data_IF_117858563628
#
_entry.id   IF_117858563628
#
_cell.length_a   1.000
_cell.length_b   1.000
_cell.length_c   1.000
_cell.angle_alpha   90.00
_cell.angle_beta   90.00
_cell.angle_gamma   90.00
#
_symmetry.space_group_name_H-M   'P 1'
#
loop_
_entity.id
_entity.type
_entity.pdbx_description
1 polymer ?
#
# COMPACT_ATOMS: atom_id res chain seq x y z
N UNK A 1 7.21 -1.78 16.64
CA UNK A 1 7.05 -0.92 16.98
C UNK A 1 8.27 -0.37 18.38
N UNK A 2 8.88 0.43 18.57
CA UNK A 2 9.66 0.86 19.14
C UNK A 2 9.46 2.27 19.92
N UNK A 3 9.44 2.54 21.02
CA UNK A 3 9.03 3.95 21.47
C UNK A 3 10.11 4.63 22.17
N UNK A 4 10.67 5.54 21.59
CA UNK A 4 11.86 6.48 22.54
C UNK A 4 11.53 7.86 22.54
N UNK A 5 12.19 8.42 23.80
CA UNK A 5 12.53 10.11 24.19
C UNK A 5 12.14 10.86 22.86
N UNK A 6 12.92 10.20 21.90
CA UNK A 6 13.33 11.27 20.43
C UNK A 6 14.46 9.91 19.67
N UNK A 7 13.91 10.88 18.60
CA UNK A 7 14.77 9.72 17.33
C UNK A 7 16.54 10.05 17.55
N UNK A 8 17.13 8.88 17.09
CA UNK A 8 18.52 9.02 17.55
C UNK A 8 19.45 9.75 16.51
N UNK A 9 20.35 10.32 16.82
CA UNK A 9 21.20 11.21 15.96
C UNK A 9 22.04 10.38 15.29
N UNK A 10 22.76 10.36 13.98
CA UNK A 10 24.39 9.30 13.47
C UNK A 10 24.68 9.24 14.89
N UNK A 11 25.29 7.78 14.88
CA UNK A 11 26.29 7.38 16.12
C UNK A 11 25.58 7.53 17.33
N UNK A 12 24.30 7.89 17.65
CA UNK A 12 24.05 8.20 18.95
C UNK A 12 23.09 6.32 19.32
N UNK A 13 23.45 6.16 20.32
CA UNK A 13 22.19 5.01 20.77
C UNK A 13 21.42 5.36 21.70
N UNK A 14 20.29 5.18 21.82
CA UNK A 14 19.09 5.52 22.82
C UNK A 14 18.81 4.72 23.52
N UNK A 15 18.03 4.40 24.55
CA UNK A 15 17.19 3.64 25.49
C UNK A 15 15.46 3.39 24.62
N UNK A 16 15.00 2.39 24.42
CA UNK A 16 13.78 2.74 24.24
C UNK A 16 12.84 1.60 24.38
N UNK A 17 11.67 1.68 24.73
CA UNK A 17 10.54 0.59 25.19
C UNK A 17 9.63 -0.07 24.00
N UNK A 18 8.78 -0.92 24.52
CA UNK A 18 7.58 -1.70 23.26
C UNK A 18 8.32 -2.73 23.04
N UNK A 19 8.68 -2.81 21.39
CA UNK A 19 8.91 -3.97 20.67
C UNK A 19 8.20 -4.88 20.30
N UNK A 20 6.63 -4.42 20.21
CA UNK A 20 5.58 -4.94 19.76
C UNK A 20 6.05 -5.92 18.09
N UNK A 21 5.67 -6.44 17.71
CA UNK A 21 5.79 -7.54 16.25
C UNK A 21 4.09 -7.52 15.95
N UNK A 22 3.87 -6.33 15.06
CA UNK A 22 2.18 -6.73 14.81
C UNK A 22 2.24 -6.90 13.39
N UNK A 23 0.82 -7.67 13.02
CA UNK A 23 0.73 -7.72 11.28
C UNK A 23 0.63 -6.46 10.67
N UNK A 24 1.44 -6.45 9.60
CA UNK A 24 1.06 -5.17 8.89
C UNK A 24 1.48 -5.40 7.26
N UNK A 25 1.97 -4.30 6.43
CA UNK A 25 1.65 -4.16 4.48
C UNK A 25 0.60 -3.70 4.18
N UNK A 26 0.54 -3.01 3.61
CA UNK A 26 -0.19 -2.35 2.88
C UNK A 26 -1.66 -3.74 1.79
N UNK A 27 -0.76 -4.03 1.08
CA UNK A 27 -1.73 -5.25 0.78
C UNK A 27 -2.21 -6.17 1.45
N UNK A 28 -1.71 -6.41 2.85
CA UNK A 28 -2.55 -7.47 3.59
C UNK A 28 -3.68 -6.71 4.65
N UNK A 29 -2.99 -5.51 4.43
CA UNK A 29 -4.45 -4.45 5.72
C UNK A 29 -5.71 -4.53 4.63
N UNK A 30 -5.35 -4.42 3.23
CA UNK A 30 -6.37 -4.25 2.55
C UNK A 30 -7.07 -5.54 2.11
N UNK A 31 -6.45 -6.22 1.89
CA UNK A 31 -7.08 -7.64 1.82
C UNK A 31 -8.06 -8.13 2.79
N UNK A 32 -7.26 -7.97 4.09
CA UNK A 32 -7.86 -8.43 4.95
C UNK A 32 -9.50 -7.31 5.70
N UNK A 33 -8.97 -5.62 5.07
CA UNK A 33 -10.12 -5.02 5.01
C UNK A 33 -11.71 -5.39 4.25
N UNK A 34 -10.96 -5.70 3.14
CA UNK A 34 -11.83 -6.32 2.06
C UNK A 34 -13.13 -7.66 1.91
N UNK A 35 -12.27 -8.45 2.72
CA UNK A 35 -12.87 -9.81 3.11
C UNK A 35 -13.85 -9.58 4.11
N UNK A 36 -13.56 -8.60 5.28
CA UNK A 36 -14.28 -7.99 6.47
C UNK A 36 -15.30 -7.42 6.05
N UNK A 37 -15.35 -6.53 5.15
CA UNK A 37 -16.58 -6.52 4.23
C UNK A 37 -17.63 -7.28 3.66
N UNK A 38 -16.78 -8.54 3.65
CA UNK A 38 -17.96 -9.90 2.30
C UNK A 38 -16.73 -10.07 1.38
N UNK A 39 -15.87 -9.07 0.60
CA UNK A 39 -15.62 -9.55 -0.81
C UNK A 39 -14.44 -11.09 -0.77
N UNK A 40 -14.86 -11.61 -1.53
CA UNK A 40 -14.13 -13.12 -2.13
C UNK A 40 -13.02 -12.61 -2.56
N UNK A 41 -11.49 -12.54 -1.29
CA UNK A 41 -9.92 -12.08 -1.76
C UNK A 41 -9.06 -13.07 -1.85
N UNK A 42 -8.53 -13.32 -2.96
CA UNK A 42 -7.00 -14.02 -3.57
C UNK A 42 -5.87 -13.20 -3.17
N UNK A 43 -5.25 -13.88 -2.02
CA UNK A 43 -3.90 -12.89 -1.92
C UNK A 43 -2.50 -13.30 -2.70
N UNK A 44 -1.90 -12.49 -3.61
CA UNK A 44 -0.75 -13.20 -4.28
C UNK A 44 0.16 -12.47 -3.84
N UNK A 45 1.63 -12.94 -3.33
CA UNK A 45 2.41 -12.47 -2.42
C UNK A 45 3.56 -13.62 -1.85
N UNK A 46 4.43 -13.05 -1.04
CA UNK A 46 5.53 -14.16 -0.40
C UNK A 46 5.50 -13.74 1.03
N UNK A 47 5.75 -14.99 1.62
CA UNK A 47 6.66 -14.30 3.53
C UNK A 47 8.12 -15.51 3.38
N UNK A 48 8.90 -14.97 4.15
CA UNK A 48 9.82 -15.70 4.70
C UNK A 48 9.62 -17.15 5.38
N UNK A 49 10.39 -17.78 5.54
CA UNK A 49 10.27 -19.29 6.44
C UNK A 49 10.59 -18.72 8.04
N UNK A 50 10.56 -17.98 8.47
CA UNK A 50 11.39 -16.85 9.88
C UNK A 50 9.86 -17.11 10.95
N UNK A 51 10.27 -16.40 11.74
CA UNK A 51 9.29 -15.91 13.04
C UNK A 51 8.34 -15.09 12.48
N UNK A 52 8.80 -14.08 11.92
CA UNK A 52 8.04 -12.64 11.36
C UNK A 52 6.90 -13.66 10.43
N UNK A 53 6.81 -14.18 9.33
CA UNK A 53 5.83 -15.34 8.84
C UNK A 53 4.62 -15.67 9.45
N UNK A 54 4.40 -15.95 10.55
CA UNK A 54 3.01 -16.55 11.07
C UNK A 54 2.54 -14.94 11.89
N UNK A 55 3.13 -14.28 12.39
CA UNK A 55 2.39 -12.80 12.51
C UNK A 55 2.04 -12.16 11.64
N UNK A 56 2.85 -12.12 10.62
CA UNK A 56 2.19 -11.18 8.97
C UNK A 56 1.06 -12.35 8.47
N UNK A 57 0.56 -13.36 8.60
CA UNK A 57 -0.35 -13.96 7.92
C UNK A 57 -1.35 -14.33 9.07
N UNK A 58 -1.39 -13.79 9.92
CA UNK A 58 -2.46 -13.76 11.46
C UNK A 58 -3.81 -13.52 10.68
N UNK A 59 -3.73 -11.92 10.55
CA UNK A 59 -5.24 -11.53 10.22
C UNK A 59 -5.98 -12.09 9.20
N UNK A 60 -5.07 -12.01 7.76
CA UNK A 60 -5.18 -12.67 6.68
C UNK A 60 -5.78 -14.18 7.04
N UNK A 61 -5.42 -15.02 7.44
CA UNK A 61 -5.73 -16.02 7.91
C UNK A 61 -7.58 -16.07 8.52
N UNK A 62 -7.30 -15.31 9.43
CA UNK A 62 -8.59 -15.05 9.98
C UNK A 62 -9.49 -14.37 10.03
N UNK A 63 -9.54 -13.57 8.34
CA UNK A 63 -10.42 -13.03 7.95
C UNK A 63 -11.10 -13.87 6.62
N UNK A 64 -10.79 -14.63 6.20
CA UNK A 64 -10.90 -15.76 5.48
C UNK A 64 -10.00 -15.47 3.81
N UNK A 65 -9.55 -14.59 3.89
CA UNK A 65 -8.47 -14.57 2.55
C UNK A 65 -7.68 -15.79 2.06
N UNK A 66 -8.08 -16.35 0.75
CA UNK A 66 -7.39 -17.21 0.02
C UNK A 66 -5.61 -16.74 -0.21
N UNK A 67 -5.23 -17.92 0.61
CA UNK A 67 -3.44 -17.55 0.71
C UNK A 67 -3.10 -18.78 0.12
N UNK A 68 -3.20 -19.32 -1.15
CA UNK A 68 -3.00 -20.33 -1.78
C UNK A 68 -1.82 -20.00 -2.82
N UNK A 69 -1.60 -18.80 -3.02
CA UNK A 69 -0.69 -17.84 -3.86
C UNK A 69 0.27 -17.21 -3.01
N UNK A 70 0.41 -17.46 -1.58
CA UNK A 70 1.23 -16.68 -1.46
C UNK A 70 2.68 -17.53 -0.89
N UNK A 71 3.79 -17.50 -1.87
CA UNK A 71 5.02 -18.21 -1.66
C UNK A 71 5.76 -18.17 0.07
N UNK A 72 6.36 -19.26 -0.16
CA UNK A 72 7.43 -19.05 1.63
C UNK A 72 8.74 -19.24 0.64
N UNK A 73 9.55 -18.33 0.98
CA UNK A 73 10.89 -18.30 0.95
C UNK A 73 11.94 -18.51 1.53
N UNK A 74 13.01 -18.42 1.53
CA UNK A 74 14.30 -18.36 2.29
C UNK A 74 14.78 -16.98 2.76
N UNK A 75 13.95 -15.99 1.93
CA UNK A 75 14.82 -14.79 2.69
C UNK A 75 13.41 -14.17 3.55
N UNK A 76 13.96 -13.37 4.61
CA UNK A 76 12.98 -12.70 5.41
C UNK A 76 11.58 -12.48 5.32
N UNK A 77 10.84 -12.37 6.06
CA UNK A 77 9.60 -11.87 5.79
C UNK A 77 9.58 -10.70 5.82
N UNK A 78 9.09 -9.69 5.01
CA UNK A 78 9.03 -8.42 5.02
C UNK A 78 8.24 -7.57 6.07
N UNK A 79 9.52 -6.29 6.75
CA UNK A 79 9.50 -5.82 7.87
C UNK A 79 9.40 -4.59 7.79
N UNK A 80 8.78 -4.05 8.72
CA UNK A 80 8.65 -2.48 8.81
C UNK A 80 9.31 -1.84 10.02
N UNK A 81 10.46 -1.34 10.66
CA UNK A 81 10.69 -1.19 12.00
C UNK A 81 10.31 0.63 12.11
N UNK A 82 9.96 0.34 13.07
CA UNK A 82 9.18 1.73 13.14
C UNK A 82 9.41 2.07 14.42
N UNK A 83 9.87 3.52 14.59
CA UNK A 83 10.29 3.73 15.62
C UNK A 83 9.25 5.48 15.73
N UNK A 84 8.94 5.67 16.90
CA UNK A 84 7.88 6.64 17.46
C UNK A 84 8.45 7.53 18.64
N UNK A 85 8.40 8.73 18.65
CA UNK A 85 9.23 9.68 19.89
C UNK A 85 8.09 9.87 21.01
N UNK A 86 8.04 10.88 21.92
CA UNK A 86 7.28 11.29 22.60
C UNK A 86 6.45 12.61 21.92
N UNK A 87 6.70 12.97 20.68
CA UNK A 87 5.72 13.63 20.06
C UNK A 87 4.46 13.33 19.30
N UNK A 88 4.99 11.95 18.90
CA UNK A 88 4.44 10.92 18.16
C UNK A 88 4.80 10.57 16.19
N UNK A 89 5.99 11.77 16.31
CA UNK A 89 6.91 11.52 15.03
C UNK A 89 7.04 10.34 15.07
N UNK A 90 7.03 9.81 13.70
CA UNK A 90 7.73 8.45 13.54
C UNK A 90 8.36 8.24 12.20
N UNK A 91 9.03 7.31 12.57
CA UNK A 91 10.60 7.06 11.65
C UNK A 91 10.56 5.48 11.02
N UNK A 92 9.86 5.39 9.67
CA UNK A 92 10.11 3.56 9.23
C UNK A 92 10.97 3.63 8.53
N UNK A 93 11.50 2.50 8.47
CA UNK A 93 12.41 1.79 7.47
C UNK A 93 12.04 0.58 7.03
N UNK A 94 12.07 0.52 6.14
CA UNK A 94 11.05 -0.70 5.68
C UNK A 94 12.37 -1.65 4.44
N UNK A 95 12.12 -2.65 5.11
CA UNK A 95 13.24 -4.42 4.92
C UNK A 95 12.28 -4.87 4.44
N UNK A 96 12.31 -4.86 2.53
CA UNK A 96 11.69 -5.72 1.64
C UNK A 96 11.18 -7.43 1.88
N UNK A 97 12.68 -8.11 1.95
CA UNK A 97 12.51 -9.23 2.68
C UNK A 97 11.93 -10.17 1.47
N UNK A 98 10.99 -10.80 1.33
CA UNK A 98 10.63 -11.82 0.97
C UNK A 98 9.55 -10.77 0.05
N UNK A 99 8.59 -9.87 -0.32
CA UNK A 99 8.23 -8.75 -1.18
C UNK A 99 9.10 -8.39 -2.41
N UNK A 100 10.42 -8.42 -2.43
CA UNK A 100 11.26 -8.26 -3.08
C UNK A 100 11.69 -9.26 -4.35
N UNK A 101 10.87 -10.46 -4.18
CA UNK A 101 10.89 -11.79 -4.74
C UNK A 101 9.34 -11.97 -5.43
N UNK A 102 8.67 -10.98 -5.13
CA UNK A 102 7.05 -10.73 -6.06
C UNK A 102 7.43 -10.04 -7.01
N UNK A 103 8.65 -10.47 -8.21
CA UNK A 103 8.84 -9.94 -9.12
C UNK A 103 8.01 -10.32 -10.50
N UNK A 104 8.40 -9.60 -11.55
CA UNK A 104 7.84 -10.20 -13.20
C UNK A 104 7.87 -12.11 -13.09
N UNK A 105 8.69 -12.72 -13.31
CA UNK A 105 8.77 -14.10 -13.04
C UNK A 105 7.67 -14.43 -12.07
N UNK A 106 7.80 -14.36 -10.61
CA UNK A 106 6.74 -14.36 -9.58
C UNK A 106 5.02 -14.58 -10.02
N UNK A 107 5.20 -13.51 -10.46
CA UNK A 107 3.64 -12.94 -10.84
C UNK A 107 3.22 -13.44 -11.98
N UNK A 108 4.07 -14.09 -13.13
CA UNK A 108 3.92 -15.10 -14.32
C UNK A 108 3.31 -16.07 -13.84
N UNK A 109 3.69 -17.33 -12.87
CA UNK A 109 3.63 -18.11 -12.13
C UNK A 109 2.11 -18.49 -11.59
N UNK A 110 1.45 -16.82 -11.29
CA UNK A 110 0.64 -16.54 -10.54
C UNK A 110 -0.36 -16.05 -11.38
N UNK A 111 -0.54 -16.11 -13.12
CA UNK A 111 -1.20 -15.82 -13.75
C UNK A 111 -2.61 -15.61 -13.52
N UNK A 112 -3.66 -17.17 -13.33
CA UNK A 112 -4.60 -17.71 -13.13
C UNK A 112 -5.28 -16.82 -12.12
N UNK A 113 -5.31 -16.59 -11.20
CA UNK A 113 -6.00 -15.63 -10.18
C UNK A 113 -6.15 -14.32 -10.38
N UNK A 114 -4.78 -13.88 -11.06
CA UNK A 114 -5.02 -12.35 -11.45
C UNK A 114 -5.60 -11.93 -12.96
N UNK A 115 -5.90 -13.03 -13.81
CA UNK A 115 -6.71 -13.14 -15.10
C UNK A 115 -8.31 -13.04 -14.83
N UNK A 116 -8.62 -14.36 -13.59
CA UNK A 116 -9.87 -14.30 -13.32
C UNK A 116 -10.62 -13.69 -12.52
N UNK A 117 -10.07 -12.25 -11.61
CA UNK A 117 -10.28 -11.57 -10.69
C UNK A 117 -11.07 -10.46 -11.86
N UNK A 118 -12.16 -9.77 -10.99
CA UNK A 118 -13.00 -8.86 -11.83
C UNK A 118 -12.37 -7.49 -10.96
N UNK A 119 -11.95 -7.61 -10.26
CA UNK A 119 -10.76 -6.65 -9.41
C UNK A 119 -9.15 -6.67 -9.23
N UNK A 120 -8.06 -6.59 -9.74
CA UNK A 120 -7.14 -6.18 -8.99
C UNK A 120 -6.36 -5.03 -8.47
N UNK A 121 -6.41 -4.93 -7.08
CA UNK A 121 -5.98 -4.10 -6.19
C UNK A 121 -4.03 -4.07 -5.87
N UNK A 122 -3.71 -3.71 -6.42
CA UNK A 122 -2.15 -3.03 -6.33
C UNK A 122 -1.34 -1.79 -4.95
N UNK A 123 -0.34 -2.38 -4.69
CA UNK A 123 0.98 -0.92 -3.85
C UNK A 123 1.84 -0.92 -4.13
N UNK A 124 2.96 -0.27 -3.73
CA UNK A 124 4.43 -0.05 -4.13
C UNK A 124 4.74 -0.77 -3.18
N UNK A 125 4.46 -2.01 -2.52
CA UNK A 125 5.50 -2.71 -2.16
C UNK A 125 6.17 -4.21 -2.23
N UNK A 126 6.21 -3.80 -3.65
CA UNK A 126 6.23 -5.03 -4.88
C UNK A 126 7.16 -4.45 -5.71
N UNK A 127 8.26 -5.31 -6.44
CA UNK A 127 9.26 -4.75 -7.71
C UNK A 127 8.08 -4.16 -8.66
N UNK A 128 9.10 -3.02 -9.48
CA UNK A 128 8.36 -2.17 -10.60
C UNK A 128 7.73 -3.23 -11.75
N UNK A 129 8.87 -4.41 -11.94
CA UNK A 129 8.27 -5.00 -13.23
C UNK A 129 7.43 -6.59 -12.68
N UNK A 130 6.67 -6.67 -11.55
CA UNK A 130 6.15 -7.51 -10.93
C UNK A 130 4.68 -6.91 -10.31
N UNK A 131 4.89 -5.70 -10.65
CA UNK A 131 3.69 -4.50 -10.41
C UNK A 131 3.11 -4.32 -12.06
N UNK A 132 4.14 -4.12 -12.81
CA UNK A 132 3.90 -3.99 -14.54
C UNK A 132 3.39 -5.30 -14.86
N UNK A 133 3.60 -6.57 -14.30
CA UNK A 133 3.49 -8.01 -15.19
C UNK A 133 1.53 -8.19 -14.80
N UNK A 134 1.73 -7.84 -12.91
CA UNK A 134 -0.11 -8.15 -12.75
C UNK A 134 -0.62 -7.08 -13.69
N UNK A 135 -0.16 -6.18 -13.90
CA UNK A 135 -1.66 -4.95 -14.65
C UNK A 135 -1.41 -5.64 -16.25
N UNK A 136 -0.55 -6.27 -16.94
CA UNK A 136 -0.61 -6.66 -18.21
C UNK A 136 -1.65 -8.10 -17.86
N UNK A 137 -1.02 -8.51 -16.87
CA UNK A 137 -2.39 -9.76 -17.00
C UNK A 137 -3.51 -9.46 -16.30
N UNK A 138 -3.66 -8.19 -15.33
CA UNK A 138 -5.43 -8.27 -14.86
C UNK A 138 -6.14 -7.84 -16.31
N UNK A 139 -7.59 -8.97 -16.38
CA UNK A 139 -7.99 -8.23 -17.39
C UNK A 139 -9.60 -7.81 -16.38
N UNK A 140 -10.09 -7.28 -15.04
CA UNK A 140 -10.67 -6.60 -14.80
C UNK A 140 -10.22 -5.43 -14.47
N UNK A 141 -10.98 -4.92 -13.58
CA UNK A 141 -10.52 -3.50 -13.37
C UNK A 141 -9.51 -3.31 -11.93
N UNK A 142 -8.51 -2.85 -12.45
CA UNK A 142 -7.42 -2.24 -11.69
C UNK A 142 -7.27 -0.91 -10.90
N UNK A 143 -7.49 -1.33 -9.13
CA UNK A 143 -7.23 -0.45 -8.43
C UNK A 143 -5.80 -0.12 -7.94
N UNK A 144 -5.28 1.03 -8.12
CA UNK A 144 -4.05 1.14 -7.67
C UNK A 144 -3.53 1.81 -6.03
N UNK A 145 -3.38 2.09 -5.30
CA UNK A 145 -2.50 2.60 -4.32
C UNK A 145 -1.39 2.37 -4.04
N UNK A 146 -0.34 3.26 -5.20
CA UNK A 146 1.09 3.33 -5.21
C UNK A 146 1.83 3.94 -4.07
N UNK A 147 1.34 3.36 -2.80
CA UNK A 147 2.13 3.47 -1.55
C UNK A 147 2.98 2.06 -1.17
N UNK A 148 4.36 2.64 -0.76
CA UNK A 148 5.18 3.94 -0.78
C UNK A 148 5.09 4.22 -2.21
N UNK A 149 4.85 5.30 -3.08
CA UNK A 149 5.56 5.46 -4.62
C UNK A 149 6.63 5.39 -5.02
N UNK A 150 6.84 4.24 -5.73
CA UNK A 150 7.92 3.74 -6.31
C UNK A 150 7.94 3.98 -8.13
N UNK A 151 9.17 3.98 -8.91
CA UNK A 151 8.94 4.14 -9.81
C UNK A 151 8.28 3.16 -10.58
N UNK A 152 7.43 3.22 -11.61
CA UNK A 152 6.75 2.33 -12.33
C UNK A 152 6.58 2.74 -13.60
N UNK A 153 6.36 1.35 -14.67
CA UNK A 153 6.02 2.07 -16.37
C UNK A 153 4.92 2.88 -16.13
N UNK A 154 4.54 3.81 -16.56
CA UNK A 154 3.61 4.69 -16.63
C UNK A 154 2.39 4.22 -17.32
N UNK A 155 2.31 3.25 -18.38
CA UNK A 155 1.44 2.96 -18.99
C UNK A 155 0.52 1.76 -18.08
N UNK A 156 1.72 1.28 -17.55
CA UNK A 156 0.97 0.40 -16.43
C UNK A 156 0.35 1.04 -15.39
N UNK A 157 0.85 2.28 -14.63
CA UNK A 157 0.28 3.25 -14.25
C UNK A 157 -1.44 3.83 -13.73
N UNK A 158 -1.09 4.26 -15.34
CA UNK A 158 -2.41 4.83 -16.20
C UNK A 158 -3.67 4.08 -16.47
N UNK A 159 -3.62 2.67 -15.76
CA UNK A 159 -4.61 1.74 -15.84
C UNK A 159 -5.23 1.36 -14.52
N UNK A 160 -5.17 2.69 -13.39
CA UNK A 160 -5.59 2.60 -12.29
C UNK A 160 -7.07 3.23 -12.51
N UNK A 161 -8.04 2.75 -12.38
CA UNK A 161 -9.16 2.95 -12.30
C UNK A 161 -10.21 2.35 -10.73
N UNK A 162 -10.21 3.02 -9.56
CA UNK A 162 -9.03 4.50 -9.38
C UNK A 162 -7.95 4.19 -8.84
N UNK A 163 -7.07 5.73 -9.21
CA UNK A 163 -5.93 5.65 -8.08
C UNK A 163 -6.23 6.22 -6.82
N UNK A 164 -5.79 5.33 -6.20
CA UNK A 164 -5.61 6.00 -4.35
C UNK A 164 -4.39 6.51 -4.11
N UNK A 165 -4.66 7.60 -3.25
CA UNK A 165 -3.37 8.19 -3.16
C UNK A 165 -3.70 9.29 -2.34
N UNK A 166 -2.71 9.52 -1.06
CA UNK A 166 -3.14 10.84 0.01
C UNK A 166 -2.19 12.17 -1.19
N UNK A 167 -2.37 12.97 -0.48
CA UNK A 167 -1.81 14.89 -1.14
C UNK A 167 -0.33 14.28 -1.53
N UNK A 168 0.76 13.78 -0.44
CA UNK A 168 1.92 13.20 -0.62
C UNK A 168 2.29 12.39 -1.96
N UNK A 169 1.17 11.63 -1.50
CA UNK A 169 1.66 10.34 -3.13
C UNK A 169 0.80 11.12 -4.08
N UNK A 170 -0.01 11.86 -4.19
CA UNK A 170 -0.35 12.44 -5.30
C UNK A 170 0.85 13.39 -6.55
N UNK A 171 1.44 14.36 -4.88
CA UNK A 171 2.55 15.35 -5.71
C UNK A 171 3.25 14.01 -6.05
N UNK A 172 4.10 13.22 -5.54
CA UNK A 172 5.22 12.05 -5.89
C UNK A 172 4.95 11.42 -7.54
N UNK A 173 3.46 10.95 -7.39
CA UNK A 173 3.17 10.36 -9.01
C UNK A 173 3.27 11.67 -10.06
N UNK A 174 3.18 12.77 -9.71
CA UNK A 174 2.24 13.63 -10.66
C UNK A 174 4.08 14.27 -10.98
N UNK A 175 5.11 14.05 -10.26
CA UNK A 175 6.62 14.35 -10.10
C UNK A 175 6.76 13.45 -11.11
N UNK A 176 6.70 12.11 -10.94
CA UNK A 176 7.21 10.96 -11.69
C UNK A 176 6.36 10.96 -13.49
N UNK A 177 5.23 11.52 -13.60
CA UNK A 177 4.94 11.91 -14.87
C UNK A 177 5.12 12.96 -15.78
N UNK A 178 6.37 13.86 -14.79
CA UNK A 178 6.43 15.15 -15.26
C UNK A 178 5.67 16.17 -15.09
N UNK A 179 4.73 16.16 -14.10
CA UNK A 179 3.57 17.26 -14.29
C UNK A 179 4.08 17.89 -12.76
N UNK A 180 3.79 19.14 -12.14
CA UNK A 180 4.45 19.79 -10.91
C UNK A 180 3.34 19.14 -9.71
N UNK A 181 3.90 18.59 -8.48
CA UNK A 181 3.87 18.01 -7.81
C UNK A 181 3.18 18.48 -6.95
N UNK A 182 3.02 20.07 -6.80
CA UNK A 182 2.54 21.13 -5.57
C UNK A 182 1.41 21.38 -5.89
N UNK A 183 0.57 22.10 -4.93
CA UNK A 183 -0.72 22.53 -5.34
C UNK A 183 -1.90 21.92 -4.29
N UNK A 184 -2.71 22.32 -3.54
CA UNK A 184 -3.99 22.16 -2.98
C UNK A 184 -4.71 20.40 -3.74
N UNK A 185 -5.47 19.73 -2.98
CA UNK A 185 -5.77 18.40 -3.24
C UNK A 185 -7.27 18.52 -4.39
N UNK A 186 -7.71 19.64 -4.52
CA UNK A 186 -8.29 19.62 -6.18
C UNK A 186 -7.65 19.77 -6.97
N UNK A 187 -6.66 20.73 -7.22
CA UNK A 187 -5.70 20.95 -7.78
C UNK A 187 -4.69 19.55 -8.35
N UNK A 188 -4.31 19.02 -7.27
CA UNK A 188 -3.62 17.37 -7.56
C UNK A 188 -4.29 16.41 -8.59
N UNK A 189 -5.66 16.62 -7.74
CA UNK A 189 -6.61 15.50 -8.36
C UNK A 189 -6.91 15.43 -9.46
N UNK A 190 -7.28 17.08 -10.40
CA UNK A 190 -7.65 17.24 -11.44
C UNK A 190 -6.19 17.12 -12.25
N UNK A 191 -5.22 17.22 -12.10
CA UNK A 191 -3.78 17.31 -12.75
C UNK A 191 -3.73 15.89 -13.08
N UNK A 192 -4.34 14.97 -12.02
CA UNK A 192 -3.86 13.52 -12.37
C UNK A 192 -4.79 12.54 -13.69
N UNK A 193 -5.98 13.53 -13.36
CA UNK A 193 -6.87 13.16 -14.34
C UNK A 193 -6.98 13.74 -15.09
N UNK A 194 -5.92 14.99 -15.56
CA UNK A 194 -5.59 15.00 -17.16
C UNK A 194 -4.18 14.62 -17.59
N UNK A 195 -3.96 13.98 -16.43
CA UNK A 195 -2.38 13.13 -16.68
C UNK A 195 -3.56 11.34 -17.50
N UNK A 196 -4.25 11.41 -17.36
CA UNK A 196 -5.10 10.30 -17.90
C UNK A 196 -5.29 9.43 -17.34
N UNK A 197 -5.33 8.92 -15.91
CA UNK A 197 -6.04 8.57 -15.33
C UNK A 197 -7.77 8.44 -15.03
N UNK A 198 -8.46 7.42 -15.13
CA UNK A 198 -10.27 7.03 -15.39
C UNK A 198 -10.63 7.62 -14.27
N UNK A 199 -9.84 7.36 -13.24
CA UNK A 199 -11.41 8.07 -11.58
C UNK A 199 -10.01 8.13 -10.71
N UNK A 200 -9.70 8.89 -9.81
CA UNK A 200 -8.98 9.61 -8.57
C UNK A 200 -9.66 9.59 -7.23
N UNK A 201 -9.43 8.84 -6.13
CA UNK A 201 -9.88 9.00 -4.76
C UNK A 201 -8.20 9.24 -3.98
N UNK A 202 -8.37 10.63 -3.37
CA UNK A 202 -7.62 11.52 -2.75
C UNK A 202 -8.01 11.04 -1.07
N UNK A 203 -7.21 10.30 -0.22
CA UNK A 203 -7.61 10.64 1.26
C UNK A 203 -6.91 11.58 2.03
N UNK A 204 -7.90 12.03 2.39
CA UNK A 204 -7.58 13.72 3.26
C UNK A 204 -6.97 13.99 4.58
N UNK A 205 -7.29 12.19 5.26
CA UNK A 205 -7.12 12.31 7.09
C UNK A 205 -8.54 12.78 7.51
N UNK A 206 -8.42 13.36 8.36
CA UNK A 206 -9.59 13.84 9.14
C UNK A 206 -10.98 14.43 8.54
N UNK A 207 -10.12 15.35 7.15
CA UNK A 207 -11.53 15.73 6.28
C UNK A 207 -11.94 14.97 5.40
N UNK A 208 -11.77 14.08 5.56
CA UNK A 208 -12.16 13.00 4.54
C UNK A 208 -11.27 12.62 3.25
N UNK A 209 -11.94 12.37 2.20
CA UNK A 209 -11.94 11.85 0.59
C UNK A 209 -12.60 13.01 -0.23
N UNK A 210 -11.62 13.32 -1.42
CA UNK A 210 -11.71 13.30 -2.68
C UNK A 210 -12.08 12.57 -3.74
N UNK A 211 -13.25 12.72 -4.53
CA UNK A 211 -13.41 11.49 -5.37
C UNK A 211 -13.09 12.61 -6.59
N UNK A 212 -12.27 12.26 -7.67
CA UNK A 212 -12.34 13.60 -9.03
C UNK A 212 -12.44 11.94 -10.43
N UNK A 213 -13.81 11.98 -11.18
CA UNK A 213 -13.86 11.06 -12.22
C UNK A 213 -14.16 12.87 -12.93
N UNK A 214 -15.96 12.49 -13.25
CA UNK A 214 -16.35 13.37 -14.21
C UNK A 214 -16.78 14.87 -13.65
N UNK A 215 -16.75 14.37 -12.17
CA UNK A 215 -17.56 15.75 -11.71
C UNK A 215 -16.09 15.95 -10.00
N UNK A 216 -15.63 16.32 -9.27
CA UNK A 216 -15.25 16.73 -8.13
C UNK A 216 -15.90 16.71 -6.68
N UNK A 217 -15.99 15.58 -6.24
CA UNK A 217 -17.17 15.00 -5.01
C UNK A 217 -15.90 14.85 -3.46
N UNK A 218 -16.15 15.58 -2.77
CA UNK A 218 -15.28 15.86 -1.34
C UNK A 218 -16.83 14.63 -0.31
N UNK A 219 -16.19 14.02 0.08
CA UNK A 219 -16.87 13.29 1.14
C UNK A 219 -16.33 13.58 2.54
N UNK A 220 -16.50 13.93 3.24
CA UNK A 220 -16.36 14.53 4.60
C UNK A 220 -16.16 12.82 5.14
N UNK A 221 -15.19 12.50 6.29
CA UNK A 221 -14.73 11.75 7.25
C UNK A 221 -15.97 11.48 8.59
N UNK A 222 -16.35 10.16 8.70
CA UNK A 222 -16.92 10.11 10.03
C UNK A 222 -16.41 11.04 11.38
N UNK A 223 -17.06 11.43 12.13
CA UNK A 223 -16.66 12.26 13.73
C UNK A 223 -16.42 11.49 14.56
N UNK A 224 -15.18 11.19 14.55
CA UNK A 224 -14.65 9.96 15.73
C UNK A 224 -13.27 10.66 16.61
N UNK A 225 -13.09 9.92 17.71
CA UNK A 225 -12.07 10.53 18.71
C UNK A 225 -10.92 9.54 18.19
N UNK A 226 -10.07 9.44 17.16
CA UNK A 226 -8.90 8.40 17.24
C UNK A 226 -8.28 7.96 18.41
N UNK A 227 -8.32 6.98 18.48
CA UNK A 227 -7.20 6.19 20.06
C UNK A 227 -6.12 5.89 19.17
N UNK A 228 -5.99 5.51 17.92
CA UNK A 228 -4.69 5.01 17.21
C UNK A 228 -4.78 4.93 15.60
N UNK A 229 -4.56 5.59 14.72
CA UNK A 229 -4.42 6.07 13.44
C UNK A 229 -3.45 4.62 12.32
N UNK A 230 -2.80 3.96 13.34
CA UNK A 230 -2.25 3.20 12.26
C UNK A 230 -3.13 2.29 10.99
N UNK A 231 -2.42 2.17 9.98
CA UNK A 231 -3.56 1.70 8.87
C UNK A 231 -4.43 2.72 8.59
N UNK A 232 -5.05 3.48 9.10
CA UNK A 232 -6.07 4.31 9.17
C UNK A 232 -6.35 4.87 7.40
N UNK A 233 -5.60 5.09 6.37
CA UNK A 233 -5.40 5.90 5.19
C UNK A 233 -5.55 5.38 4.26
#
# INVERSE_FOLDING_TARGET
MVHTARHPKPGETLLGHGGEITAGGKGANQAVAAALLGAPVTFVGAVGSDAYAAPAMHYLKASGVNLEHVARTDEVTGLAVITVDEQGENTIIVVPGANALVDAPFIATHSSPIAAAELVLLQGEIPADGFAKAVELATGRIVINLAPVIEVDKDALLRADPLLANEHEAGLILEQLGFGGEGSPQELAQRLREAGFASVVMTLGARGALVADDDLTEIASPQVTPVDTTGAG
#
